data_IF_551051652369
#
_entry.id   IF_551051652369
#
_cell.length_a   1.000
_cell.length_b   1.000
_cell.length_c   1.000
_cell.angle_alpha   90.00
_cell.angle_beta   90.00
_cell.angle_gamma   90.00
#
_symmetry.space_group_name_H-M   'P 1'
#
loop_
_entity.id
_entity.type
_entity.pdbx_description
1 polymer ?
#
# COMPACT_ATOMS: atom_id res chain seq x y z
N UNK A 1 0.08 -11.41 -23.68
CA UNK A 1 0.73 -12.22 -22.40
C UNK A 1 -0.66 -12.86 -21.32
N UNK A 2 -1.56 -14.00 -21.47
CA UNK A 2 -2.87 -14.55 -21.05
C UNK A 2 -2.16 -14.13 -19.34
N UNK A 3 -2.81 -14.22 -18.34
CA UNK A 3 -2.64 -13.76 -17.33
C UNK A 3 -3.74 -15.20 -16.40
N UNK A 4 -3.04 -15.54 -15.31
CA UNK A 4 -3.82 -16.90 -14.57
C UNK A 4 -4.34 -16.13 -13.50
N UNK A 5 -5.57 -15.67 -13.33
CA UNK A 5 -5.95 -15.37 -11.86
C UNK A 5 -5.68 -16.07 -10.71
N UNK A 6 -4.85 -15.62 -9.55
CA UNK A 6 -4.77 -15.98 -8.12
C UNK A 6 -5.20 -15.13 -6.84
N UNK A 7 -5.67 -15.66 -5.84
CA UNK A 7 -6.03 -15.25 -4.53
C UNK A 7 -4.75 -15.44 -3.92
N UNK A 8 -4.34 -14.22 -3.51
CA UNK A 8 -2.81 -14.51 -2.24
C UNK A 8 -3.46 -13.69 -0.61
N UNK A 9 -3.33 -14.47 0.00
CA UNK A 9 -3.90 -13.89 1.65
C UNK A 9 -2.60 -13.21 1.67
N UNK A 10 -2.51 -11.66 1.57
CA UNK A 10 -2.15 -10.28 2.26
C UNK A 10 -1.64 -10.12 3.71
N UNK A 11 -2.81 -11.24 5.13
CA UNK A 11 -2.76 -10.76 6.36
C UNK A 11 -1.18 -11.22 6.78
N UNK A 12 -0.82 -9.81 7.29
CA UNK A 12 0.65 -10.28 7.81
C UNK A 12 1.80 -9.87 6.85
N UNK A 13 1.73 -9.76 5.90
CA UNK A 13 2.75 -10.08 4.73
C UNK A 13 3.01 -8.76 4.39
N UNK A 14 4.50 -8.34 4.34
CA UNK A 14 5.49 -7.42 3.92
C UNK A 14 5.03 -6.97 2.44
N UNK A 15 4.51 -5.38 2.68
CA UNK A 15 3.96 -4.89 0.81
C UNK A 15 5.25 -3.63 0.75
N UNK A 16 5.71 -3.44 -0.05
CA UNK A 16 6.23 -2.29 -0.38
C UNK A 16 4.86 -1.46 -1.41
N UNK A 17 5.53 -0.61 -1.31
CA UNK A 17 4.67 0.50 -2.39
C UNK A 17 5.37 2.00 -3.05
N UNK A 18 6.53 1.78 -3.99
CA UNK A 18 7.23 2.76 -4.31
C UNK A 18 6.69 3.89 -5.00
N UNK A 19 6.38 5.39 -4.33
CA UNK A 19 5.61 6.14 -4.91
C UNK A 19 4.79 7.13 -4.12
N UNK A 20 4.73 7.89 -3.49
CA UNK A 20 3.94 8.90 -3.41
C UNK A 20 2.98 9.58 -3.32
N UNK A 21 2.59 9.36 -4.43
CA UNK A 21 1.69 10.44 -5.42
C UNK A 21 -0.07 9.58 -5.07
N UNK A 22 -1.06 10.22 -5.73
CA UNK A 22 -2.37 9.94 -6.25
C UNK A 22 -2.61 7.96 -6.44
N UNK A 23 -1.75 7.67 -7.58
CA UNK A 23 -1.68 6.40 -7.75
C UNK A 23 -1.13 5.06 -6.30
N UNK A 24 -0.06 5.80 -5.90
CA UNK A 24 0.45 4.83 -4.57
C UNK A 24 -1.06 5.05 -3.54
N UNK A 25 -1.35 5.93 -3.37
CA UNK A 25 -2.74 6.68 -1.89
C UNK A 25 -3.54 5.31 -2.54
N UNK A 26 -4.37 5.48 -3.71
CA UNK A 26 -5.28 4.92 -4.04
C UNK A 26 -4.79 2.91 -4.11
N UNK A 27 -3.61 2.42 -3.87
CA UNK A 27 -3.38 1.15 -4.02
C UNK A 27 -3.07 0.77 -2.23
N UNK A 28 -2.27 1.64 -1.79
CA UNK A 28 -2.48 1.78 -0.01
C UNK A 28 -3.95 1.81 0.41
N UNK A 29 -4.98 2.42 0.06
CA UNK A 29 -6.20 1.65 0.42
C UNK A 29 -7.00 0.89 0.26
N UNK A 30 -6.64 0.31 -1.03
CA UNK A 30 -6.69 -1.17 -1.45
C UNK A 30 -6.23 -1.81 -0.55
N UNK A 31 -5.04 -1.94 -0.15
CA UNK A 31 -4.06 -3.26 0.09
C UNK A 31 -4.44 -3.15 2.07
N UNK A 32 -4.96 -1.90 2.79
CA UNK A 32 -5.08 -1.81 4.10
C UNK A 32 -5.95 -2.66 4.72
N UNK A 33 -7.44 -3.22 3.93
CA UNK A 33 -8.37 -3.58 4.27
C UNK A 33 -7.94 -5.18 4.71
N UNK A 34 -7.05 -5.59 3.70
CA UNK A 34 -6.32 -7.01 3.72
C UNK A 34 -5.21 -7.76 4.85
N UNK A 35 -5.32 -6.73 5.78
CA UNK A 35 -4.00 -7.23 6.72
C UNK A 35 -2.37 -6.77 6.69
N UNK A 36 -2.38 -6.51 5.43
CA UNK A 36 -0.64 -5.96 4.79
C UNK A 36 -0.08 -5.16 5.53
N UNK A 37 1.29 -5.27 6.15
CA UNK A 37 2.03 -4.65 6.72
C UNK A 37 3.22 -3.85 5.49
N UNK A 38 2.00 -2.81 5.39
CA UNK A 38 2.35 -2.38 3.91
C UNK A 38 3.92 -1.03 4.33
N UNK A 39 4.69 -0.73 3.43
CA UNK A 39 5.46 0.38 3.75
C UNK A 39 5.82 0.99 2.34
N UNK A 40 5.66 2.32 2.04
CA UNK A 40 5.87 3.70 1.23
C UNK A 40 6.79 3.30 1.05
N UNK A 41 7.91 3.71 -0.31
CA UNK A 41 9.02 4.48 -0.39
C UNK A 41 8.66 5.28 -1.38
N UNK A 42 9.17 6.89 -1.07
CA UNK A 42 9.06 7.74 -1.87
C UNK A 42 9.79 9.41 -1.43
N UNK A 43 10.26 9.74 -2.43
CA UNK A 43 10.72 11.22 -1.66
C UNK A 43 9.94 12.50 -1.01
N UNK A 44 8.64 12.44 -1.34
CA UNK A 44 7.51 12.62 -1.07
C UNK A 44 5.81 12.15 -1.03
N UNK A 45 5.31 12.43 -0.12
CA UNK A 45 4.25 11.62 -0.28
C UNK A 45 2.66 12.46 -0.05
N UNK A 46 1.69 12.50 -0.36
CA UNK A 46 0.52 12.66 -0.40
C UNK A 46 0.17 12.91 1.12
N UNK A 47 -0.93 13.93 1.34
CA UNK A 47 -1.65 14.21 2.85
C UNK A 47 -1.97 12.92 3.42
N UNK A 48 -3.33 12.21 2.14
CA UNK A 48 -3.26 11.22 3.17
C UNK A 48 -2.16 9.72 3.30
N UNK A 49 -1.07 9.62 2.52
CA UNK A 49 -0.08 9.02 3.13
C UNK A 49 0.95 9.49 4.36
N UNK A 50 0.67 10.76 4.41
CA UNK A 50 1.53 11.01 5.48
C UNK A 50 0.81 10.79 7.03
N UNK A 51 -0.96 10.99 6.56
CA UNK A 51 -1.76 10.90 7.69
C UNK A 51 -1.74 9.08 8.09
N UNK A 52 -1.80 8.25 7.38
CA UNK A 52 -1.56 6.75 7.81
C UNK A 52 -0.23 6.69 8.61
N UNK A 53 0.94 7.25 7.99
CA UNK A 53 1.98 6.89 8.25
C UNK A 53 2.10 7.29 9.81
N UNK A 54 1.43 8.85 10.10
CA UNK A 54 1.76 9.33 11.64
C UNK A 54 0.58 8.05 12.49
N UNK A 55 -0.78 7.73 11.58
CA UNK A 55 -1.31 6.44 12.45
C UNK A 55 -0.42 4.96 12.76
N UNK A 56 0.86 4.92 12.33
CA UNK A 56 1.21 3.76 12.07
C UNK A 56 0.44 2.45 11.47
N UNK A 57 0.01 2.84 10.75
CA UNK A 57 -0.80 2.13 9.55
C UNK A 57 -0.12 1.85 8.19
N UNK A 58 0.53 2.33 7.78
CA UNK A 58 2.03 2.03 6.56
C UNK A 58 3.32 2.57 7.06
#
# INVERSE_FOLDING_TARGET
MPYFPMFVSLEGKKVVVAGGGSVASRKVEKLLPFGAKIKVVAPEATPYLQSLAAEKKI
#
